data_IF_059693099297
#
_entry.id   IF_059693099297
#
_cell.length_a   1.000
_cell.length_b   1.000
_cell.length_c   1.000
_cell.angle_alpha   90.00
_cell.angle_beta   90.00
_cell.angle_gamma   90.00
#
_symmetry.space_group_name_H-M   'P 1'
#
loop_
_entity.id
_entity.type
_entity.pdbx_description
1 polymer ?
#
# COMPACT_ATOMS: atom_id res chain seq x y z
N UNK A 1 9.52 -18.02 -26.02
CA UNK A 1 10.16 -18.64 -25.44
C UNK A 1 9.89 -18.74 -23.71
N UNK A 2 10.10 -19.74 -22.98
CA UNK A 2 9.87 -19.58 -21.38
C UNK A 2 11.04 -19.49 -21.06
N UNK A 3 11.31 -19.06 -19.34
CA UNK A 3 12.15 -18.79 -18.88
C UNK A 3 13.07 -20.64 -18.67
N UNK A 4 14.05 -20.32 -19.08
CA UNK A 4 15.03 -21.61 -18.60
C UNK A 4 14.93 -22.45 -20.22
N UNK A 5 14.28 -22.10 -21.11
CA UNK A 5 14.50 -23.12 -22.47
C UNK A 5 15.93 -22.76 -23.08
N UNK A 6 16.44 -23.32 -24.29
CA UNK A 6 17.72 -23.29 -24.50
C UNK A 6 17.71 -21.92 -25.49
N UNK A 7 18.52 -21.11 -25.08
CA UNK A 7 18.54 -19.88 -26.08
C UNK A 7 20.35 -19.33 -26.45
N UNK A 8 20.36 -20.23 -28.08
CA UNK A 8 21.89 -20.02 -27.89
C UNK A 8 22.68 -21.34 -27.23
N UNK A 9 23.76 -20.56 -27.08
CA UNK A 9 24.45 -21.44 -25.75
C UNK A 9 24.50 -21.13 -24.21
N UNK A 10 22.95 -20.57 -23.99
CA UNK A 10 22.57 -20.32 -22.82
C UNK A 10 21.16 -20.58 -22.12
N UNK A 11 20.57 -20.35 -21.27
CA UNK A 11 19.33 -20.38 -21.06
C UNK A 11 18.28 -19.14 -21.18
N UNK A 12 17.10 -19.19 -22.08
CA UNK A 12 16.34 -17.72 -21.90
C UNK A 12 16.15 -17.08 -20.44
N UNK A 13 16.19 -15.66 -19.98
CA UNK A 13 15.97 -15.25 -19.14
C UNK A 13 17.03 -15.38 -18.10
N UNK A 14 17.93 -16.30 -18.04
CA UNK A 14 19.02 -16.38 -17.38
C UNK A 14 20.31 -15.89 -17.81
N UNK A 15 21.20 -15.45 -16.80
CA UNK A 15 22.67 -15.12 -17.31
C UNK A 15 23.63 -16.39 -17.02
N UNK A 16 23.93 -17.24 -17.61
CA UNK A 16 24.79 -18.36 -17.25
C UNK A 16 26.28 -18.44 -17.13
N UNK A 17 26.64 -18.76 -16.08
CA UNK A 17 28.03 -18.59 -15.83
C UNK A 17 28.79 -18.45 -14.41
N UNK A 18 29.86 -18.60 -13.91
CA UNK A 18 30.33 -18.30 -12.44
C UNK A 18 30.56 -17.50 -11.81
N UNK A 19 30.86 -16.93 -11.28
CA UNK A 19 31.08 -15.87 -10.23
C UNK A 19 32.59 -15.31 -10.88
N UNK A 20 33.21 -15.61 -11.62
CA UNK A 20 34.17 -15.14 -12.35
C UNK A 20 33.97 -14.60 -13.81
N UNK A 21 33.13 -15.41 -14.49
CA UNK A 21 32.91 -15.12 -15.97
C UNK A 21 31.55 -15.72 -16.26
N UNK A 22 30.84 -15.16 -16.82
CA UNK A 22 29.76 -15.04 -18.02
C UNK A 22 29.73 -15.29 -19.59
N UNK A 23 28.71 -16.38 -19.78
CA UNK A 23 28.78 -16.70 -20.93
C UNK A 23 28.15 -15.86 -21.92
N UNK A 24 28.57 -15.78 -23.31
CA UNK A 24 27.59 -15.07 -24.80
C UNK A 24 26.66 -16.15 -24.79
N UNK A 25 25.57 -15.23 -24.68
CA UNK A 25 24.35 -16.67 -25.26
C UNK A 25 24.75 -16.58 -27.11
N UNK A 26 25.37 -15.58 -27.88
CA UNK A 26 25.48 -15.91 -29.25
C UNK A 26 26.87 -16.37 -29.65
N UNK A 27 28.00 -16.57 -29.02
CA UNK A 27 28.74 -17.39 -29.44
C UNK A 27 29.29 -18.60 -28.23
N UNK A 28 29.03 -18.34 -27.21
CA UNK A 28 29.48 -19.59 -26.00
C UNK A 28 30.38 -19.55 -25.73
N UNK A 29 31.25 -18.09 -25.76
CA UNK A 29 32.58 -17.93 -25.31
C UNK A 29 32.53 -16.98 -23.59
N UNK A 30 33.44 -17.16 -22.53
CA UNK A 30 33.48 -16.87 -21.37
C UNK A 30 33.91 -15.48 -21.32
N UNK A 31 33.26 -14.41 -20.36
CA UNK A 31 34.01 -12.83 -20.25
C UNK A 31 33.59 -12.31 -19.02
N UNK A 32 34.17 -11.68 -18.20
CA UNK A 32 33.97 -10.87 -17.06
C UNK A 32 32.92 -10.11 -17.35
N UNK A 33 32.77 -9.08 -18.16
CA UNK A 33 31.62 -8.40 -18.89
C UNK A 33 31.78 -8.36 -20.50
N UNK A 34 30.02 -8.48 -20.81
CA UNK A 34 29.62 -8.84 -22.11
C UNK A 34 29.52 -7.34 -22.79
N UNK A 35 29.41 -6.44 -22.21
CA UNK A 35 28.95 -5.05 -22.98
C UNK A 35 30.10 -4.64 -24.21
N UNK A 36 31.51 -4.68 -23.77
CA UNK A 36 32.25 -4.10 -25.01
C UNK A 36 32.39 -5.59 -26.14
N UNK A 37 32.38 -6.45 -25.64
CA UNK A 37 32.25 -7.43 -26.12
C UNK A 37 31.21 -7.82 -27.39
N UNK A 38 29.62 -7.26 -26.87
CA UNK A 38 28.84 -7.45 -27.93
C UNK A 38 28.68 -6.49 -28.52
N UNK A 39 29.37 -5.13 -28.24
CA UNK A 39 29.40 -4.18 -29.59
C UNK A 39 30.42 -4.41 -30.49
N UNK A 40 31.10 -5.25 -30.36
CA UNK A 40 32.63 -5.88 -31.06
C UNK A 40 32.46 -6.83 -31.81
N UNK A 41 31.56 -7.71 -31.16
CA UNK A 41 32.29 -9.01 -32.16
C UNK A 41 30.25 -9.71 -32.39
N UNK A 42 29.40 -8.99 -32.22
CA UNK A 42 27.82 -9.27 -32.24
C UNK A 42 27.16 -7.94 -32.78
N UNK A 43 27.51 -6.50 -33.07
CA UNK A 43 27.14 -5.55 -33.64
C UNK A 43 25.76 -5.54 -32.50
N UNK A 44 25.61 -5.54 -31.68
CA UNK A 44 24.41 -5.51 -30.42
C UNK A 44 25.02 -4.50 -29.06
N UNK A 45 23.74 -3.94 -29.22
CA UNK A 45 23.57 -3.37 -27.41
C UNK A 45 23.71 -3.79 -26.59
N UNK A 46 23.99 -3.31 -25.33
CA UNK A 46 23.47 -4.11 -24.06
C UNK A 46 21.86 -4.00 -23.76
N UNK A 47 21.47 -3.40 -24.73
CA UNK A 47 19.45 -3.28 -24.11
C UNK A 47 18.83 -4.26 -25.03
N UNK A 48 19.45 -4.66 -26.92
CA UNK A 48 18.76 -5.13 -27.66
C UNK A 48 19.56 -6.99 -27.03
N UNK A 49 20.65 -7.16 -26.43
CA UNK A 49 21.09 -8.41 -26.24
C UNK A 49 19.94 -8.51 -25.16
N UNK A 50 19.99 -8.26 -23.96
CA UNK A 50 19.02 -8.39 -22.59
C UNK A 50 17.40 -8.87 -23.44
N UNK A 51 17.06 -7.71 -24.39
CA UNK A 51 16.13 -7.96 -25.17
C UNK A 51 16.05 -9.59 -25.89
N UNK A 52 16.63 -9.71 -26.71
CA UNK A 52 17.06 -11.06 -27.29
C UNK A 52 16.74 -12.27 -26.37
N UNK A 53 17.41 -11.97 -25.20
CA UNK A 53 17.69 -13.30 -24.45
C UNK A 53 16.68 -13.01 -23.18
N UNK A 54 15.94 -12.09 -23.28
CA UNK A 54 14.38 -12.14 -22.07
C UNK A 54 15.46 -11.80 -20.53
N UNK A 55 16.48 -11.13 -21.01
CA UNK A 55 17.13 -10.68 -19.53
C UNK A 55 16.59 -9.62 -18.68
N UNK A 56 16.22 -9.29 -17.65
CA UNK A 56 16.12 -8.07 -17.03
C UNK A 56 16.71 -6.71 -17.50
N UNK A 57 16.27 -5.73 -17.74
CA UNK A 57 16.84 -4.01 -18.66
C UNK A 57 18.16 -3.99 -17.32
N UNK A 58 17.74 -4.18 -15.59
CA UNK A 58 18.25 -3.91 -14.94
C UNK A 58 19.52 -4.97 -14.61
N UNK A 59 19.74 -6.11 -14.90
CA UNK A 59 20.56 -6.87 -14.64
C UNK A 59 21.77 -6.36 -15.78
N UNK A 60 22.81 -6.47 -14.56
CA UNK A 60 24.50 -6.08 -15.14
C UNK A 60 24.81 -7.21 -15.80
N UNK A 61 25.36 -7.24 -17.12
CA UNK A 61 26.21 -7.82 -18.03
C UNK A 61 27.81 -7.71 -17.39
N UNK A 62 27.73 -8.26 -16.03
CA UNK A 62 29.38 -8.15 -15.63
C UNK A 62 28.87 -9.42 -14.42
N UNK A 63 30.06 -10.57 -14.25
CA UNK A 63 30.35 -11.11 -13.46
C UNK A 63 30.29 -10.99 -12.12
N UNK A 64 29.95 -11.44 -11.11
CA UNK A 64 29.70 -11.38 -9.59
C UNK A 64 30.96 -10.56 -9.14
N UNK A 65 32.28 -11.12 -9.80
CA UNK A 65 33.39 -10.44 -8.81
C UNK A 65 33.76 -9.61 -9.48
N UNK A 66 33.78 -9.37 -10.57
CA UNK A 66 34.39 -8.18 -11.31
C UNK A 66 32.93 -6.83 -11.27
N UNK A 67 31.61 -6.95 -10.77
CA UNK A 67 30.86 -6.67 -10.39
C UNK A 67 31.54 -6.43 -8.74
N UNK A 68 31.88 -6.94 -7.65
CA UNK A 68 32.37 -6.70 -6.11
C UNK A 68 33.84 -6.11 -6.61
N UNK A 69 34.22 -5.90 -7.24
CA UNK A 69 35.48 -5.39 -7.28
C UNK A 69 35.11 -3.87 -7.80
N UNK A 70 34.11 -3.80 -8.80
CA UNK A 70 33.76 -2.25 -9.20
C UNK A 70 33.15 -1.40 -8.02
N UNK A 71 32.56 -2.25 -7.19
CA UNK A 71 31.39 -1.72 -5.88
C UNK A 71 32.66 -1.61 -5.15
N UNK A 72 33.42 -2.14 -4.37
CA UNK A 72 34.46 -2.00 -3.63
C UNK A 72 35.23 -0.27 -4.10
N UNK A 73 35.82 -0.68 -5.46
CA UNK A 73 36.81 0.70 -6.46
C UNK A 73 35.77 1.56 -5.94
N UNK A 74 34.72 2.38 -6.52
CA UNK A 74 33.65 3.04 -6.33
C UNK A 74 33.37 3.69 -4.73
N UNK A 75 33.48 2.81 -4.19
CA UNK A 75 33.23 3.33 -2.42
C UNK A 75 34.68 3.60 -2.13
N UNK A 76 35.41 3.14 -2.39
CA UNK A 76 37.02 3.68 -1.65
C UNK A 76 37.36 5.14 -2.60
N UNK A 77 36.20 5.04 -3.79
CA UNK A 77 36.16 6.50 -4.02
C UNK A 77 35.70 7.91 -3.03
N UNK A 78 34.74 7.16 -2.01
CA UNK A 78 34.17 8.60 -1.62
C UNK A 78 34.74 8.92 -0.48
N UNK A 79 34.60 10.51 -0.44
CA UNK A 79 35.11 11.36 0.01
C UNK A 79 36.48 12.35 -0.38
N UNK A 80 36.79 11.52 -1.60
CA UNK A 80 38.13 11.93 -2.25
C UNK A 80 37.24 13.26 -2.93
N UNK A 81 38.44 14.03 -3.20
CA UNK A 81 38.48 15.76 -3.91
C UNK A 81 37.82 15.08 -5.29
N UNK A 82 38.16 14.32 -5.81
CA UNK A 82 37.14 13.94 -6.84
C UNK A 82 36.00 13.35 -7.10
N UNK A 83 35.81 12.64 -6.41
CA UNK A 83 34.08 12.74 -5.51
C UNK A 83 33.37 13.64 -5.26
N UNK A 84 33.55 14.78 -4.69
CA UNK A 84 33.02 16.09 -4.45
C UNK A 84 32.87 16.80 -5.55
N UNK A 85 33.92 16.63 -6.90
CA UNK A 85 33.34 17.03 -7.82
C UNK A 85 32.86 16.56 -8.44
N UNK A 86 32.60 15.06 -8.52
CA UNK A 86 31.31 14.55 -9.08
C UNK A 86 30.00 15.13 -8.77
N UNK A 87 30.30 14.99 -7.03
CA UNK A 87 28.84 15.27 -6.62
C UNK A 87 28.51 16.89 -6.79
N UNK A 88 29.21 17.42 -7.01
CA UNK A 88 28.99 18.94 -7.50
C UNK A 88 28.57 19.10 -8.74
N UNK A 89 28.91 18.45 -9.71
CA UNK A 89 28.56 18.42 -11.08
C UNK A 89 27.09 17.59 -11.17
N UNK A 90 26.40 16.36 -10.46
CA UNK A 90 25.40 16.04 -9.96
C UNK A 90 23.90 16.65 -10.13
N UNK A 91 23.40 16.96 -11.28
CA UNK A 91 21.84 17.51 -11.29
C UNK A 91 20.80 16.21 -11.30
N UNK A 92 20.51 15.80 -10.31
CA UNK A 92 19.28 14.79 -10.17
C UNK A 92 18.40 15.37 -10.31
N UNK A 93 17.44 16.98 -10.29
CA UNK A 93 16.56 17.28 -11.57
C UNK A 93 16.22 16.76 -12.72
N UNK A 94 17.74 16.82 -13.72
CA UNK A 94 17.39 17.31 -14.93
C UNK A 94 17.38 15.20 -15.18
N UNK A 95 18.25 14.69 -14.45
CA UNK A 95 18.26 13.21 -14.30
C UNK A 95 16.60 12.76 -14.42
N UNK A 96 15.74 13.44 -13.28
CA UNK A 96 14.36 13.00 -13.43
C UNK A 96 13.84 13.34 -14.78
N UNK A 97 13.83 14.72 -15.17
CA UNK A 97 12.91 15.05 -16.02
C UNK A 97 13.41 14.28 -17.39
N UNK A 98 14.77 14.08 -17.94
CA UNK A 98 14.79 13.18 -18.94
C UNK A 98 14.38 11.74 -18.77
N UNK A 99 13.83 11.41 -17.78
CA UNK A 99 12.79 10.14 -17.69
C UNK A 99 11.67 10.31 -18.34
N UNK A 100 10.82 9.17 -19.47
CA UNK A 100 10.11 9.17 -19.90
C UNK A 100 9.26 8.00 -19.47
N UNK A 101 7.83 7.93 -19.99
CA UNK A 101 7.03 7.17 -19.86
C UNK A 101 7.34 5.69 -19.76
N UNK A 102 8.59 5.37 -21.11
CA UNK A 102 8.88 3.98 -21.14
C UNK A 102 9.77 3.98 -20.44
N UNK A 103 10.37 4.57 -19.76
CA UNK A 103 11.76 4.50 -18.53
C UNK A 103 10.58 3.90 -17.27
N UNK A 104 9.26 3.79 -17.39
CA UNK A 104 8.94 3.04 -16.42
C UNK A 104 8.13 1.59 -16.05
N UNK A 105 7.86 1.06 -17.84
CA UNK A 105 7.31 0.40 -18.41
C UNK A 105 8.72 -0.80 -17.95
N UNK A 106 8.79 -1.73 -17.16
CA UNK A 106 9.68 -2.74 -16.73
C UNK A 106 8.49 -3.76 -17.91
N UNK A 107 9.34 -4.61 -18.23
CA UNK A 107 8.87 -5.93 -19.21
C UNK A 107 8.74 -6.88 -18.40
N UNK A 108 8.12 -8.18 -18.71
CA UNK A 108 7.59 -9.26 -18.42
C UNK A 108 8.29 -9.92 -17.02
N UNK A 109 9.17 -10.55 -17.30
CA UNK A 109 9.71 -11.47 -16.00
C UNK A 109 10.54 -10.95 -14.47
N UNK A 110 10.64 -9.31 -14.66
CA UNK A 110 10.95 -8.21 -13.45
C UNK A 110 9.82 -8.12 -12.46
N UNK A 111 8.86 -7.54 -13.33
CA UNK A 111 7.68 -7.06 -12.74
C UNK A 111 6.85 -8.37 -12.28
N UNK A 112 6.97 -9.58 -12.70
CA UNK A 112 6.21 -11.11 -12.53
C UNK A 112 6.51 -11.01 -11.11
N UNK A 113 8.13 -11.19 -11.54
CA UNK A 113 8.86 -11.70 -10.40
C UNK A 113 8.80 -10.56 -8.90
N UNK A 114 8.61 -9.80 -9.09
CA UNK A 114 8.41 -8.99 -7.63
C UNK A 114 6.48 -8.65 -6.87
N UNK A 115 5.95 -9.36 -8.24
CA UNK A 115 4.62 -9.82 -8.08
C UNK A 115 4.85 -10.97 -7.33
N UNK A 116 5.50 -11.82 -7.65
CA UNK A 116 5.15 -13.39 -7.21
C UNK A 116 5.95 -12.96 -5.98
N UNK A 117 7.41 -12.37 -5.27
CA UNK A 117 7.60 -11.74 -4.12
C UNK A 117 6.97 -11.12 -2.93
N UNK A 118 5.97 -10.12 -4.01
CA UNK A 118 5.30 -9.20 -3.03
C UNK A 118 3.86 -10.43 -2.47
N UNK A 119 3.58 -11.19 -3.31
CA UNK A 119 2.25 -12.23 -3.11
C UNK A 119 2.32 -13.44 -2.21
N UNK A 120 3.92 -13.90 -2.21
CA UNK A 120 4.63 -14.60 -1.22
C UNK A 120 4.88 -14.06 0.24
N UNK A 121 5.00 -12.76 0.34
CA UNK A 121 5.64 -11.74 1.62
C UNK A 121 4.52 -11.57 2.18
N UNK A 122 3.09 -11.24 1.37
CA UNK A 122 1.91 -10.99 2.32
C UNK A 122 1.00 -12.70 2.38
N UNK A 123 1.42 -13.47 1.63
CA UNK A 123 1.05 -14.83 1.98
C UNK A 123 0.89 -15.35 3.64
N UNK A 124 -0.06 -15.09 4.10
CA UNK A 124 -0.21 -15.46 5.56
C UNK A 124 0.04 -14.40 6.40
N UNK A 125 0.10 -13.08 6.11
CA UNK A 125 -0.31 -12.02 6.74
C UNK A 125 -1.43 -11.49 6.51
N UNK A 126 -1.75 -11.24 7.86
CA UNK A 126 -3.12 -10.78 8.11
C UNK A 126 -2.98 -9.31 8.30
N UNK A 127 -3.68 -8.12 7.72
CA UNK A 127 -3.44 -6.85 8.40
C UNK A 127 -3.59 -6.77 9.58
N UNK A 128 -3.31 -6.23 10.50
CA UNK A 128 -3.56 -6.26 12.01
C UNK A 128 -4.70 -4.91 11.97
N UNK A 129 -5.77 -5.92 12.70
CA UNK A 129 -6.70 -5.02 13.02
C UNK A 129 -6.86 -3.60 13.73
N UNK A 130 -7.10 -1.89 12.89
CA UNK A 130 -6.72 -0.76 13.09
C UNK A 130 -8.19 -0.53 13.50
N UNK A 131 -9.13 -0.62 13.13
CA UNK A 131 -10.54 -0.27 12.74
C UNK A 131 -11.60 -0.21 14.69
N UNK A 132 -11.19 0.83 14.89
CA UNK A 132 -11.96 1.39 16.04
C UNK A 132 -13.78 1.82 16.26
N UNK A 133 -14.54 0.79 17.05
CA UNK A 133 -15.52 1.21 17.25
C UNK A 133 -15.95 3.29 17.30
N UNK A 134 -16.65 3.31 16.49
CA UNK A 134 -17.23 4.73 16.09
C UNK A 134 -17.55 5.31 17.82
N UNK A 135 -18.30 4.44 18.59
CA UNK A 135 -18.90 4.85 19.78
C UNK A 135 -18.22 4.74 21.36
N UNK A 136 -17.47 2.89 21.35
CA UNK A 136 -16.51 3.16 22.61
C UNK A 136 -15.10 3.04 22.31
N UNK A 137 -14.79 3.26 21.07
CA UNK A 137 -13.44 3.31 20.73
C UNK A 137 -12.71 1.26 21.03
N UNK A 138 -13.27 0.26 21.02
CA UNK A 138 -12.65 -0.53 21.38
C UNK A 138 -12.52 -1.03 19.74
N UNK A 139 -11.51 -1.99 19.47
CA UNK A 139 -11.08 -2.76 18.30
C UNK A 139 -12.46 -3.66 17.52
N UNK A 140 -12.60 -3.38 16.47
CA UNK A 140 -13.37 -3.77 15.59
C UNK A 140 -12.82 -5.59 15.41
N UNK A 141 -13.02 -6.32 16.23
CA UNK A 141 -12.68 -7.83 15.15
C UNK A 141 -13.68 -8.56 15.27
N UNK A 142 -13.70 -9.14 14.20
CA UNK A 142 -14.52 -10.56 13.55
C UNK A 142 -15.55 -9.63 12.78
N UNK A 143 -16.18 -8.01 13.08
CA UNK A 143 -17.22 -7.75 12.36
C UNK A 143 -16.67 -7.01 11.24
N UNK A 144 -17.11 -7.79 9.76
CA UNK A 144 -17.01 -6.94 8.54
C UNK A 144 -18.19 -5.76 8.52
N UNK A 145 -17.84 -4.92 7.74
CA UNK A 145 -18.93 -3.52 7.38
C UNK A 145 -19.54 -3.21 7.99
N UNK A 146 -19.67 -3.10 9.95
CA UNK A 146 -19.96 -2.67 10.46
C UNK A 146 -19.26 -1.47 11.43
N UNK A 147 -19.53 -0.31 11.37
CA UNK A 147 -19.15 0.65 12.67
C UNK A 147 -18.74 0.46 13.98
N UNK A 148 -19.60 -0.45 14.81
CA UNK A 148 -19.46 -0.80 16.13
C UNK A 148 -19.75 -2.36 16.84
N UNK A 149 -18.81 -2.18 17.40
CA UNK A 149 -18.43 -3.25 17.93
C UNK A 149 -19.40 -4.49 18.89
N UNK A 150 -20.67 -3.84 18.80
CA UNK A 150 -22.04 -4.50 19.58
C UNK A 150 -23.15 -3.92 18.54
N UNK A 151 -24.24 -4.39 19.31
CA UNK A 151 -25.70 -4.58 19.28
C UNK A 151 -26.15 -2.74 20.12
N UNK A 152 -25.49 -3.22 21.52
CA UNK A 152 -25.20 -1.67 21.95
C UNK A 152 -25.25 -0.48 21.65
N UNK A 153 -23.31 -0.56 21.16
CA UNK A 153 -22.99 0.44 20.38
C UNK A 153 -24.16 0.73 18.99
N UNK A 154 -24.34 -0.10 18.25
CA UNK A 154 -25.38 0.26 17.27
C UNK A 154 -26.38 0.76 17.46
N UNK A 155 -27.23 0.44 17.98
CA UNK A 155 -28.20 1.40 18.36
C UNK A 155 -28.39 2.50 19.22
N UNK A 156 -26.85 2.84 19.83
CA UNK A 156 -26.12 4.78 20.23
C UNK A 156 -25.89 5.07 19.27
N UNK A 157 -25.19 4.53 18.04
CA UNK A 157 -24.71 5.16 16.90
C UNK A 157 -25.66 5.32 15.88
N UNK A 158 -26.90 4.58 16.09
CA UNK A 158 -28.25 4.78 15.11
C UNK A 158 -28.99 6.14 15.38
N UNK A 159 -28.91 6.09 17.30
CA UNK A 159 -29.80 7.03 17.54
C UNK A 159 -28.86 8.37 17.16
N UNK A 160 -28.08 8.10 17.43
CA UNK A 160 -26.68 10.20 17.34
C UNK A 160 -26.70 10.23 15.79
N UNK A 161 -27.11 9.29 14.70
CA UNK A 161 -26.85 9.72 14.00
C UNK A 161 -27.98 10.10 13.10
N UNK A 162 -29.51 9.68 13.12
CA UNK A 162 -30.68 10.50 12.89
C UNK A 162 -31.58 11.09 14.38
N UNK A 163 -30.64 11.81 15.25
CA UNK A 163 -31.36 12.15 16.89
C UNK A 163 -31.94 13.77 15.79
N UNK A 164 -32.72 13.80 16.33
CA UNK A 164 -33.36 15.40 16.25
C UNK A 164 -33.48 16.63 17.33
N UNK A 165 -32.96 17.54 17.52
CA UNK A 165 -32.70 18.43 19.05
C UNK A 165 -34.13 18.04 19.26
N UNK A 166 -34.22 18.63 20.73
CA UNK A 166 -34.95 18.93 21.62
C UNK A 166 -35.96 17.60 22.18
N UNK A 167 -35.32 16.53 21.87
CA UNK A 167 -35.38 15.57 22.75
C UNK A 167 -35.93 15.32 24.21
N UNK A 168 -34.49 15.67 24.72
CA UNK A 168 -34.15 16.21 26.29
C UNK A 168 -35.31 17.01 26.61
N UNK A 169 -35.33 18.27 25.86
CA UNK A 169 -36.33 19.20 26.45
C UNK A 169 -38.12 18.74 26.55
N UNK A 170 -38.27 18.18 25.72
CA UNK A 170 -39.74 17.38 25.66
C UNK A 170 -39.54 16.52 27.06
N UNK A 171 -38.32 15.48 27.08
CA UNK A 171 -38.69 14.58 28.27
C UNK A 171 -38.99 15.54 29.81
N UNK A 172 -37.80 16.32 29.68
CA UNK A 172 -37.79 17.41 31.14
C UNK A 172 -39.51 18.18 31.25
N UNK A 173 -39.64 18.30 30.57
CA UNK A 173 -41.23 18.93 30.29
C UNK A 173 -42.03 18.12 30.70
N UNK A 174 -42.15 16.86 30.05
CA UNK A 174 -42.64 15.95 30.83
C UNK A 174 -43.02 15.21 32.19
N UNK A 175 -41.70 14.94 32.27
CA UNK A 175 -41.27 14.14 33.71
C UNK A 175 -41.51 15.89 34.92
N UNK A 176 -41.63 16.88 34.22
CA UNK A 176 -42.30 18.34 35.14
C UNK A 176 -43.95 17.97 35.28
N UNK A 177 -44.49 17.09 34.49
CA UNK A 177 -46.17 16.95 34.56
C UNK A 177 -46.70 16.94 33.32
N UNK A 178 -45.87 17.86 32.43
CA UNK A 178 -46.89 18.14 31.24
C UNK A 178 -46.95 17.17 30.24
N UNK A 179 -48.50 17.34 30.49
CA UNK A 179 -49.40 16.34 29.04
C UNK A 179 -48.48 16.29 28.09
N UNK A 180 -48.47 15.07 27.30
CA UNK A 180 -47.99 14.71 25.35
C UNK A 180 -48.47 15.94 24.57
N UNK A 181 -49.90 15.95 25.02
CA UNK A 181 -50.08 17.08 23.83
C UNK A 181 -50.27 18.46 24.03
N UNK A 182 -49.54 19.06 25.23
CA UNK A 182 -49.65 20.01 25.21
C UNK A 182 -47.82 20.58 24.75
N UNK A 183 -46.94 19.51 24.90
CA UNK A 183 -46.14 19.64 24.37
C UNK A 183 -46.17 19.33 22.45
N UNK A 184 -46.42 18.49 22.49
CA UNK A 184 -47.39 18.65 21.40
C UNK A 184 -47.97 19.27 20.38
N UNK A 185 -48.42 20.41 20.68
CA UNK A 185 -48.87 21.59 20.26
C UNK A 185 -48.04 22.58 20.24
N UNK A 186 -47.20 22.38 21.40
CA UNK A 186 -46.01 23.99 21.43
C UNK A 186 -44.88 23.42 20.76
N UNK A 187 -44.68 22.09 19.97
CA UNK A 187 -43.92 21.38 19.06
C UNK A 187 -44.25 21.63 17.33
N UNK A 188 -45.77 21.76 17.43
CA UNK A 188 -46.74 21.43 15.95
C UNK A 188 -46.75 20.20 15.69
N UNK A 189 -46.61 19.12 16.58
CA UNK A 189 -46.26 17.54 16.32
C UNK A 189 -47.65 17.10 16.70
N UNK A 190 -47.54 16.04 16.67
CA UNK A 190 -49.25 14.63 17.20
C UNK A 190 -48.56 14.38 18.95
N UNK A 191 -49.37 14.06 19.37
CA UNK A 191 -49.17 13.45 20.78
C UNK A 191 -47.82 12.44 21.02
N UNK A 192 -48.24 11.74 20.21
CA UNK A 192 -47.94 9.93 19.59
C UNK A 192 -46.29 10.60 19.44
N UNK A 193 -45.95 11.35 18.35
CA UNK A 193 -44.22 11.86 18.31
C UNK A 193 -43.98 12.22 19.59
N UNK A 194 -44.12 12.59 20.02
CA UNK A 194 -43.89 13.11 21.26
C UNK A 194 -43.42 11.98 21.77
N UNK A 195 -44.08 11.21 22.39
CA UNK A 195 -43.96 9.89 22.94
C UNK A 195 -42.81 9.07 22.35
N UNK A 196 -43.07 8.90 21.38
CA UNK A 196 -42.32 7.67 20.52
C UNK A 196 -41.08 8.69 20.20
N UNK A 197 -40.72 9.62 20.48
CA UNK A 197 -39.53 10.63 21.13
C UNK A 197 -38.65 10.47 22.28
N UNK A 198 -39.90 10.68 23.09
CA UNK A 198 -38.98 10.99 24.60
C UNK A 198 -39.51 9.48 25.29
N UNK A 199 -39.39 8.40 24.67
CA UNK A 199 -39.15 6.99 24.52
C UNK A 199 -37.72 6.36 24.19
N UNK A 200 -37.73 6.34 22.93
CA UNK A 200 -36.53 6.78 21.89
C UNK A 200 -35.34 6.79 23.10
N UNK A 201 -35.75 8.43 22.67
CA UNK A 201 -34.36 8.92 24.04
C UNK A 201 -34.04 8.11 25.53
N UNK A 202 -35.02 8.05 26.26
CA UNK A 202 -35.18 7.10 27.59
C UNK A 202 -34.33 5.86 27.13
N UNK A 203 -34.73 5.23 26.44
CA UNK A 203 -33.87 4.10 25.99
C UNK A 203 -32.34 4.49 25.66
N UNK A 204 -32.15 5.67 24.82
CA UNK A 204 -30.99 6.15 24.52
C UNK A 204 -29.79 6.24 25.61
N UNK A 205 -30.57 7.07 26.86
CA UNK A 205 -29.95 7.70 28.12
C UNK A 205 -29.40 6.26 28.53
N UNK A 206 -30.52 4.75 29.25
CA UNK A 206 -30.38 3.72 29.06
C UNK A 206 -29.28 3.17 29.08
N UNK A 207 -28.69 3.11 27.57
CA UNK A 207 -27.71 2.38 26.52
C UNK A 207 -26.12 3.15 27.12
N UNK A 208 -26.87 4.76 26.86
CA UNK A 208 -25.00 5.50 27.28
C UNK A 208 -24.88 5.40 28.59
N UNK A 209 -25.61 5.14 29.69
CA UNK A 209 -25.22 5.07 30.98
C UNK A 209 -24.84 3.91 31.32
N UNK A 210 -25.08 2.06 30.21
CA UNK A 210 -24.86 1.29 30.82
C UNK A 210 -23.19 1.24 29.96
N UNK A 211 -22.79 1.82 29.09
CA UNK A 211 -21.42 1.93 28.64
C UNK A 211 -20.61 2.60 29.22
N UNK A 212 -21.26 3.53 29.93
CA UNK A 212 -20.11 4.88 30.72
C UNK A 212 -19.99 5.74 29.43
N UNK A 213 -21.26 6.49 28.74
CA UNK A 213 -21.12 7.36 27.45
C UNK A 213 -21.42 8.22 27.98
N UNK A 214 -21.05 9.95 27.66
CA UNK A 214 -21.87 10.87 28.11
C UNK A 214 -23.04 11.10 26.79
N UNK A 215 -24.26 11.09 26.96
CA UNK A 215 -25.01 11.02 25.81
C UNK A 215 -25.15 12.23 25.30
N UNK A 216 -25.70 12.74 24.15
CA UNK A 216 -25.42 13.90 22.99
C UNK A 216 -26.72 14.88 23.52
N UNK A 217 -26.53 16.22 23.34
CA UNK A 217 -27.76 17.27 23.65
C UNK A 217 -28.56 16.97 22.83
#
# INVERSE_FOLDING_TARGET
MKPGDRDGYGRYGYLDGDDERIICHECGKLYRALGTHLIKAHDMTAAEYKEAHGLPRGMGLVAPETRRAQSLHALSQVGTPEWERMVEKRNPAAASHARTSESFTHRGVVAERKAATARANIKGVRKPVTRRCVVCGELLTGVRGRATCSERCYHINRYERGAKPGARAWMERRDAGESLSAIGRSAGVSHVAVRVRIEKFRAYLKRCEELGRTPIE
#
